data_IF_158421072002
#
_entry.id   IF_158421072002
#
_cell.length_a   1.000
_cell.length_b   1.000
_cell.length_c   1.000
_cell.angle_alpha   90.00
_cell.angle_beta   90.00
_cell.angle_gamma   90.00
#
_symmetry.space_group_name_H-M   'P 1'
#
loop_
_entity.id
_entity.type
_entity.pdbx_description
1 polymer ?
#
# COMPACT_ATOMS: atom_id res chain seq x y z
N UNK A 1 -4.44 2.40 -11.88
CA UNK A 1 -5.27 2.44 -10.46
C UNK A 1 -5.69 4.03 -10.77
N UNK A 2 -7.22 3.96 -10.11
CA UNK A 2 -7.55 5.48 -10.11
C UNK A 2 -7.42 5.56 -8.34
N UNK A 3 -7.38 7.32 -8.07
CA UNK A 3 -7.27 7.33 -6.35
C UNK A 3 -8.39 6.99 -5.79
N UNK A 4 -9.72 6.52 -5.79
CA UNK A 4 -10.46 6.01 -5.20
C UNK A 4 -10.56 4.49 -5.21
N UNK A 5 -10.09 3.86 -6.00
CA UNK A 5 -9.96 2.74 -6.01
C UNK A 5 -8.33 2.14 -4.81
N UNK A 6 -7.40 3.11 -4.87
CA UNK A 6 -6.57 3.35 -4.00
C UNK A 6 -6.62 3.58 -2.95
N UNK A 7 -7.61 5.03 -2.32
CA UNK A 7 -8.50 5.16 -0.91
C UNK A 7 -8.65 3.99 -0.38
N UNK A 8 -9.90 3.26 -0.93
CA UNK A 8 -10.28 1.70 -0.54
C UNK A 8 -9.50 1.04 -0.02
N UNK A 9 -8.44 0.77 -1.13
CA UNK A 9 -7.42 -0.33 -0.76
C UNK A 9 -6.68 0.26 0.83
N UNK A 10 -6.19 1.23 1.38
CA UNK A 10 -5.57 1.72 2.40
C UNK A 10 -6.75 1.75 3.73
N UNK A 11 -8.00 2.12 3.29
CA UNK A 11 -8.92 1.96 4.07
C UNK A 11 -9.21 0.01 4.58
N UNK A 12 -8.71 -0.86 4.07
CA UNK A 12 -8.98 -2.37 4.19
C UNK A 12 -7.56 -2.05 5.03
N UNK A 13 -6.37 -2.05 4.37
CA UNK A 13 -5.43 -2.27 5.36
C UNK A 13 -5.62 -1.49 6.74
N UNK A 14 -6.46 -0.39 6.87
CA UNK A 14 -6.58 0.14 8.26
C UNK A 14 -7.43 -0.38 8.94
N UNK A 15 -8.52 -1.11 8.17
CA UNK A 15 -9.17 -1.93 9.43
C UNK A 15 -8.30 -3.58 9.85
N UNK A 16 -7.44 -4.07 8.51
CA UNK A 16 -6.47 -4.76 8.84
C UNK A 16 -5.74 -4.37 10.64
N UNK A 17 -5.46 -3.35 10.12
CA UNK A 17 -4.54 -2.90 11.43
C UNK A 17 -5.38 -2.79 12.88
N UNK A 18 -6.27 -2.40 12.49
CA UNK A 18 -7.38 -2.01 13.57
C UNK A 18 -7.66 -3.79 14.35
N UNK A 19 -7.89 -4.46 13.41
CA UNK A 19 -8.30 -5.95 13.44
C UNK A 19 -7.14 -6.14 14.70
N UNK A 20 -6.09 -6.17 13.91
CA UNK A 20 -4.99 -7.06 14.73
C UNK A 20 -4.73 -6.33 16.07
N UNK A 21 -5.10 -5.19 16.00
CA UNK A 21 -5.23 -4.48 17.89
C UNK A 21 -6.01 -4.82 18.48
N UNK A 22 -7.09 -4.71 17.97
CA UNK A 22 -8.03 -5.67 18.72
C UNK A 22 -8.04 -7.10 19.35
N UNK A 23 -7.63 -8.32 17.67
CA UNK A 23 -7.00 -9.41 18.67
C UNK A 23 -5.57 -9.59 19.63
N UNK A 24 -4.81 -8.61 19.89
CA UNK A 24 -3.51 -8.73 20.80
C UNK A 24 -4.56 -8.11 21.92
N UNK A 25 -5.42 -7.30 22.34
CA UNK A 25 -6.04 -6.69 23.65
C UNK A 25 -6.86 -7.94 23.45
N UNK A 26 -7.62 -8.67 22.83
CA UNK A 26 -8.51 -10.06 23.02
C UNK A 26 -8.37 -11.41 23.48
N UNK A 27 -9.19 -12.02 24.19
CA UNK A 27 -8.55 -13.73 24.24
C UNK A 27 -9.86 -14.67 24.56
N UNK A 28 -9.06 -15.96 23.79
CA UNK A 28 -9.66 -16.58 23.69
C UNK A 28 -10.63 -16.54 22.51
N UNK A 29 -12.04 -17.26 22.18
CA UNK A 29 -12.68 -17.50 21.15
C UNK A 29 -12.70 -16.09 20.03
N UNK A 30 -13.31 -15.07 20.55
CA UNK A 30 -13.00 -13.27 19.71
C UNK A 30 -11.81 -13.16 18.96
N UNK A 31 -10.70 -13.55 19.74
CA UNK A 31 -9.41 -13.01 19.56
C UNK A 31 -8.81 -13.80 18.08
N UNK A 32 -9.39 -15.04 17.63
CA UNK A 32 -9.74 -15.87 16.47
C UNK A 32 -10.13 -15.51 15.71
N UNK A 33 -11.30 -14.80 15.81
CA UNK A 33 -12.67 -14.15 15.21
C UNK A 33 -11.57 -12.93 14.06
N UNK A 34 -11.02 -12.24 15.25
CA UNK A 34 -10.29 -10.96 14.80
C UNK A 34 -8.90 -11.28 13.70
N UNK A 35 -8.17 -12.55 14.00
CA UNK A 35 -7.35 -12.79 13.62
C UNK A 35 -7.87 -13.45 12.20
N UNK A 36 -8.91 -13.96 11.83
CA UNK A 36 -9.07 -14.31 10.76
C UNK A 36 -9.62 -13.24 9.66
N UNK A 37 -9.99 -12.07 10.48
CA UNK A 37 -11.18 -11.05 9.67
C UNK A 37 -9.16 -9.99 9.00
N UNK A 38 -8.14 -10.20 10.01
CA UNK A 38 -7.00 -9.70 9.51
C UNK A 38 -6.80 -10.32 8.19
N UNK A 39 -6.43 -12.04 8.52
CA UNK A 39 -6.39 -12.56 6.87
C UNK A 39 -6.97 -12.62 5.84
N UNK A 40 -8.33 -12.41 5.85
CA UNK A 40 -9.22 -11.85 4.91
C UNK A 40 -8.86 -10.59 4.56
N UNK A 41 -8.66 -9.51 4.98
CA UNK A 41 -8.82 -8.65 4.54
C UNK A 41 -7.24 -8.34 4.22
N UNK A 42 -6.39 -8.42 4.60
CA UNK A 42 -5.18 -9.09 3.73
C UNK A 42 -4.73 -9.66 2.45
N UNK A 43 -6.00 -10.63 2.34
CA UNK A 43 -6.26 -11.42 1.12
C UNK A 43 -7.05 -10.71 0.04
N UNK A 44 -7.48 -9.62 0.59
CA UNK A 44 -8.61 -8.57 -0.23
C UNK A 44 -8.15 -7.28 -0.37
N UNK A 45 -6.78 -7.02 -0.05
CA UNK A 45 -5.75 -5.91 -0.19
C UNK A 45 -4.92 -6.35 -1.38
N UNK A 46 -4.55 -7.42 -1.06
CA UNK A 46 -3.36 -8.14 -2.05
C UNK A 46 -4.09 -8.59 -3.42
N UNK A 47 -5.61 -9.09 -3.48
CA UNK A 47 -6.19 -9.07 -4.61
C UNK A 47 -6.71 -7.88 -5.14
N UNK A 48 -6.63 -6.47 -4.63
CA UNK A 48 -7.31 -5.56 -5.08
C UNK A 48 -5.51 -5.04 -6.11
N UNK A 49 -4.66 -5.05 -5.61
CA UNK A 49 -3.43 -4.56 -5.83
C UNK A 49 -2.87 -5.32 -7.17
N UNK A 50 -3.64 -6.63 -6.89
CA UNK A 50 -3.64 -7.30 -8.00
C UNK A 50 -4.16 -7.07 -9.37
N UNK A 51 -5.33 -6.72 -9.27
CA UNK A 51 -6.61 -6.40 -10.00
C UNK A 51 -5.61 -4.66 -10.66
N UNK A 52 -5.31 -4.03 -9.80
CA UNK A 52 -4.31 -3.05 -10.30
C UNK A 52 -2.83 -3.81 -11.16
N UNK A 53 -2.61 -4.55 -11.66
CA UNK A 53 -1.42 -5.57 -11.96
C UNK A 53 -0.68 -5.52 -11.22
N UNK A 54 -0.29 -4.97 -9.55
CA UNK A 54 0.88 -5.69 -8.82
C UNK A 54 0.86 -7.27 -8.93
N UNK A 55 1.75 -7.81 -9.09
CA UNK A 55 1.87 -9.33 -8.43
C UNK A 55 3.41 -9.10 -7.18
N UNK A 56 2.75 -9.76 -6.63
CA UNK A 56 3.93 -9.54 -4.78
C UNK A 56 5.56 -10.09 -5.29
N UNK A 57 5.21 -10.82 -6.22
CA UNK A 57 6.74 -11.07 -7.36
C UNK A 57 7.27 -9.76 -7.64
N UNK A 58 6.45 -9.41 -8.27
CA UNK A 58 6.86 -7.50 -9.10
C UNK A 58 7.66 -7.23 -8.33
N UNK A 59 9.38 -6.97 -8.72
CA UNK A 59 10.41 -6.73 -8.20
C UNK A 59 10.52 -5.10 -8.41
N UNK A 60 10.74 -4.44 -8.13
CA UNK A 60 10.69 -2.89 -8.02
C UNK A 60 11.34 -2.64 -9.54
N UNK A 61 10.58 -1.94 -10.48
CA UNK A 61 11.39 -1.67 -11.80
C UNK A 61 12.10 -0.62 -11.67
N UNK A 62 12.22 0.12 -10.69
CA UNK A 62 13.29 1.72 -10.91
C UNK A 62 13.24 2.16 -9.06
N UNK A 63 14.05 2.66 -8.94
CA UNK A 63 14.46 3.56 -7.79
C UNK A 63 13.91 4.85 -8.14
N UNK A 64 13.56 5.63 -7.04
CA UNK A 64 12.97 6.82 -7.03
C UNK A 64 13.99 7.97 -6.30
N UNK A 65 13.76 9.14 -5.97
CA UNK A 65 13.41 9.98 -5.06
C UNK A 65 12.13 10.81 -5.03
N UNK A 66 11.90 11.06 -3.98
CA UNK A 66 10.71 12.04 -4.00
C UNK A 66 11.22 13.52 -3.91
N UNK A 67 10.78 14.33 -4.85
CA UNK A 67 11.04 15.64 -5.40
C UNK A 67 10.48 16.64 -4.36
N UNK A 68 9.00 16.20 -4.61
CA UNK A 68 8.36 16.71 -3.55
C UNK A 68 7.18 16.13 -2.27
N UNK A 69 6.56 16.68 -1.68
CA UNK A 69 5.98 16.21 -0.40
C UNK A 69 4.83 15.95 -0.63
N UNK A 70 4.30 14.53 -1.15
CA UNK A 70 2.96 13.93 -1.42
C UNK A 70 2.11 13.19 -0.42
N UNK A 71 1.46 13.14 0.23
CA UNK A 71 0.12 11.89 0.54
C UNK A 71 0.85 11.64 1.81
N UNK A 72 1.71 12.24 2.53
CA UNK A 72 2.83 11.94 3.54
C UNK A 72 4.35 11.49 3.71
N UNK A 73 4.44 11.13 2.26
CA UNK A 73 5.95 11.03 2.18
C UNK A 73 6.51 12.33 1.62
N UNK A 74 7.98 12.52 2.21
CA UNK A 74 8.64 13.68 2.84
C UNK A 74 9.39 13.72 1.25
N UNK A 75 9.68 15.13 1.15
CA UNK A 75 10.81 15.15 0.32
C UNK A 75 12.09 14.60 0.32
N UNK A 76 13.07 14.24 -0.66
CA UNK A 76 14.30 13.07 -0.42
C UNK A 76 14.21 11.49 0.13
N UNK A 77 13.17 11.54 0.18
CA UNK A 77 12.75 9.97 0.84
C UNK A 77 13.19 9.36 -0.60
N UNK A 78 13.81 7.84 -0.32
CA UNK A 78 14.11 7.01 -1.24
C UNK A 78 12.56 5.92 -1.53
N UNK A 79 11.55 5.78 -2.67
CA UNK A 79 11.21 5.21 -3.20
C UNK A 79 11.19 3.78 -3.96
N UNK A 80 10.34 3.05 -3.79
CA UNK A 80 10.75 1.72 -4.79
C UNK A 80 9.50 2.00 -5.70
N UNK A 81 9.48 2.10 -7.32
CA UNK A 81 8.53 2.68 -8.21
C UNK A 81 7.99 1.21 -8.46
N UNK A 82 7.33 0.63 -8.25
CA UNK A 82 6.70 -0.67 -8.40
C UNK A 82 6.10 -0.83 -9.71
N UNK A 83 5.14 0.35 -10.34
CA UNK A 83 4.01 0.54 -11.34
C UNK A 83 4.16 1.80 -11.49
N UNK A 84 4.00 2.39 -12.70
CA UNK A 84 3.35 3.75 -13.78
C UNK A 84 2.20 2.83 -14.05
N UNK A 85 1.12 3.96 -14.59
CA UNK A 85 0.17 4.07 -14.72
C UNK A 85 -0.24 4.91 -16.15
N UNK A 86 -0.75 4.52 -16.97
CA UNK A 86 -1.38 5.26 -17.88
C UNK A 86 -1.97 7.01 -17.49
N UNK A 87 -2.31 7.07 -16.46
CA UNK A 87 -2.85 7.98 -16.20
C UNK A 87 -1.85 9.69 -15.58
N UNK A 88 -0.53 9.16 -15.56
CA UNK A 88 0.66 9.98 -14.74
C UNK A 88 0.77 9.71 -13.48
N UNK A 89 -0.26 8.37 -12.86
CA UNK A 89 0.51 8.15 -11.34
C UNK A 89 1.71 6.67 -11.00
N UNK A 90 2.02 7.22 -10.37
CA UNK A 90 3.04 5.66 -10.30
C UNK A 90 2.51 5.24 -8.73
N UNK A 91 2.35 4.08 -8.72
CA UNK A 91 2.55 3.06 -6.94
C UNK A 91 4.20 3.08 -6.11
N UNK A 92 4.22 3.27 -5.42
CA UNK A 92 5.60 3.68 -4.72
C UNK A 92 5.53 2.54 -3.76
N UNK A 93 6.61 2.31 -2.68
CA UNK A 93 6.78 1.94 -1.47
C UNK A 93 7.76 2.86 -0.68
N UNK A 94 7.97 3.31 0.34
CA UNK A 94 8.97 4.06 0.97
C UNK A 94 9.73 2.81 1.35
N UNK A 95 10.55 3.20 2.44
CA UNK A 95 11.23 2.49 3.26
C UNK A 95 11.00 1.11 4.17
N UNK A 96 9.41 1.60 4.19
CA UNK A 96 8.49 0.87 4.90
C UNK A 96 7.62 0.05 4.07
N UNK A 97 6.99 -1.07 3.61
CA UNK A 97 5.82 -1.45 2.95
C UNK A 97 4.87 -1.16 3.05
N UNK A 98 4.83 0.31 3.69
CA UNK A 98 3.32 1.35 3.01
C UNK A 98 3.22 1.61 1.78
N UNK A 99 2.07 1.20 1.12
CA UNK A 99 2.09 2.00 -0.38
C UNK A 99 1.79 3.29 -0.77
N UNK A 100 2.07 3.63 -1.73
CA UNK A 100 1.67 5.38 -1.68
C UNK A 100 1.78 5.53 -3.72
N UNK A 101 0.63 6.36 -3.83
CA UNK A 101 0.13 6.48 -4.73
C UNK A 101 0.32 8.13 -5.62
N UNK A 102 1.66 8.13 -6.09
CA UNK A 102 2.08 9.42 -6.33
C UNK A 102 1.66 9.92 -7.78
N UNK A 103 1.92 10.87 -8.19
CA UNK A 103 2.12 11.72 -9.43
C UNK A 103 3.51 11.59 -10.19
N UNK A 104 4.13 10.87 -11.27
CA UNK A 104 5.35 10.85 -11.60
C UNK A 104 6.31 11.52 -11.56
N UNK A 105 5.84 12.60 -12.08
CA UNK A 105 6.79 13.83 -12.04
C UNK A 105 6.53 14.82 -10.75
N UNK A 106 6.70 14.06 -9.83
CA UNK A 106 6.84 13.90 -8.29
C UNK A 106 8.00 13.30 -7.93
N UNK A 107 8.82 12.26 -8.85
CA UNK A 107 9.43 11.54 -8.30
C UNK A 107 10.65 11.51 -9.57
N UNK A 108 11.80 11.76 -9.24
CA UNK A 108 12.96 11.86 -9.78
C UNK A 108 13.43 10.18 -9.69
N UNK A 109 13.52 9.72 -11.02
CA UNK A 109 14.23 8.46 -11.57
C UNK A 109 15.73 8.13 -11.49
N UNK A 110 16.01 7.21 -10.58
CA UNK A 110 17.46 6.93 -10.64
C UNK A 110 18.26 6.01 -11.03
#
# INVERSE_FOLDING_TARGET
MDLKTFESIKEIARLSKHYEEEAESTEGGVKLVYLKMVEDLDTLYDKLLRIGKYREDDKPELEGIMNKTVNGVSIYTRVDIIREYDNGLCLVFDTQPEAYLVPIETVDIV
#
